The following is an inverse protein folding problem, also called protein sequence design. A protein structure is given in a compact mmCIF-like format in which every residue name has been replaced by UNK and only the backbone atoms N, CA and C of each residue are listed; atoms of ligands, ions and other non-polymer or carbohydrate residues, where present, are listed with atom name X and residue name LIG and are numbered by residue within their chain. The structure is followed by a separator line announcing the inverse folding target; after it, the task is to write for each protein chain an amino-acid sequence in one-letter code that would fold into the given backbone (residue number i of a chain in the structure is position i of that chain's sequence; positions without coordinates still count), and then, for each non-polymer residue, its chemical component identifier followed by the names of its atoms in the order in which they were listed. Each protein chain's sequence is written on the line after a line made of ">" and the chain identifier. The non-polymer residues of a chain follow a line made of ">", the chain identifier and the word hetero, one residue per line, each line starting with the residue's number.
data_IF_402299225069
#
_entry.id   IF_402299225069
#
_cell.length_a   1.000
_cell.length_b   1.000
_cell.length_c   1.000
_cell.angle_alpha   90.00
_cell.angle_beta   90.00
_cell.angle_gamma   90.00
#
_symmetry.space_group_name_H-M   'P 1'
#
loop_
_entity.id
_entity.type
_entity.pdbx_description
1 polymer ?
#
# COMPACT_ATOMS: atom_id res chain seq x y z
N UNK A 1 -26.90 30.52 48.10
CA UNK A 1 -27.82 29.76 47.84
C UNK A 1 -28.51 30.49 46.31
N UNK A 2 -27.79 29.80 45.33
CA UNK A 2 -28.59 30.48 43.79
C UNK A 2 -29.67 29.70 43.99
N UNK A 3 -30.56 30.97 43.37
CA UNK A 3 -32.14 30.56 42.77
C UNK A 3 -31.56 30.47 41.60
N UNK A 4 -32.23 29.07 41.15
CA UNK A 4 -32.44 28.81 40.06
C UNK A 4 -33.49 29.14 39.39
N UNK A 5 -33.20 30.02 38.15
CA UNK A 5 -33.85 30.35 37.03
C UNK A 5 -34.74 29.85 36.58
N UNK A 6 -36.29 29.56 36.58
CA UNK A 6 -36.98 28.43 35.73
C UNK A 6 -36.89 29.36 33.89
N UNK A 7 -36.92 28.75 33.47
CA UNK A 7 -36.73 28.73 31.60
C UNK A 7 -38.45 29.13 31.31
N UNK A 8 -38.31 30.03 30.85
CA UNK A 8 -39.85 29.93 30.25
C UNK A 8 -40.04 28.95 28.87
N UNK A 9 -41.45 27.84 29.00
CA UNK A 9 -41.64 27.28 28.16
C UNK A 9 -41.40 27.93 26.49
N UNK A 10 -41.17 28.52 26.67
CA UNK A 10 -40.45 29.75 24.90
C UNK A 10 -39.30 29.24 24.86
N UNK A 11 -38.58 29.95 25.77
CA UNK A 11 -37.03 29.63 25.77
C UNK A 11 -36.64 28.06 25.64
N UNK A 12 -37.36 27.40 26.79
CA UNK A 12 -36.99 25.57 26.21
C UNK A 12 -37.50 25.43 24.70
N UNK A 13 -38.35 25.76 24.29
CA UNK A 13 -39.01 25.55 22.55
C UNK A 13 -37.38 26.30 21.74
N UNK A 14 -37.26 27.25 22.17
CA UNK A 14 -35.88 28.05 21.36
C UNK A 14 -34.82 27.43 21.56
N UNK A 15 -34.28 26.89 22.67
CA UNK A 15 -33.27 26.12 23.10
C UNK A 15 -33.11 24.84 22.57
N UNK A 16 -34.97 23.67 22.26
CA UNK A 16 -34.92 22.69 21.30
C UNK A 16 -34.64 23.17 19.84
N UNK A 17 -35.10 23.81 19.64
CA UNK A 17 -34.64 24.35 18.18
C UNK A 17 -33.50 24.34 17.56
N UNK A 18 -32.61 25.18 18.46
CA UNK A 18 -31.25 25.71 18.25
C UNK A 18 -30.78 24.21 18.06
N UNK A 19 -30.75 23.33 19.48
CA UNK A 19 -29.95 22.28 19.19
C UNK A 19 -30.10 21.27 17.90
N UNK A 20 -31.87 21.50 17.95
CA UNK A 20 -32.38 20.39 16.80
C UNK A 20 -31.33 21.01 15.21
N UNK A 21 -31.46 22.55 15.34
CA UNK A 21 -30.30 22.95 14.00
C UNK A 21 -29.21 22.26 14.15
N UNK A 22 -28.42 22.67 15.16
CA UNK A 22 -26.92 22.20 15.23
C UNK A 22 -26.45 21.06 14.97
N UNK A 23 -28.13 19.70 15.52
CA UNK A 23 -27.63 18.79 15.27
C UNK A 23 -27.88 18.40 13.98
N UNK A 24 -28.55 19.01 13.06
CA UNK A 24 -29.12 18.56 12.01
C UNK A 24 -27.61 19.22 10.57
N UNK A 25 -26.83 20.54 11.40
CA UNK A 25 -25.90 20.98 10.49
C UNK A 25 -25.19 19.84 10.58
N UNK A 26 -24.56 19.23 11.91
CA UNK A 26 -23.36 18.21 12.19
C UNK A 26 -23.49 17.30 11.14
N UNK A 27 -25.03 16.50 11.19
CA UNK A 27 -24.92 15.64 10.09
C UNK A 27 -25.08 15.51 8.93
N UNK A 28 -25.26 16.88 8.10
CA UNK A 28 -24.91 17.44 6.85
C UNK A 28 -23.88 18.01 6.49
N UNK A 29 -23.09 18.50 7.57
CA UNK A 29 -21.37 18.47 7.19
C UNK A 29 -20.49 17.30 7.31
N UNK A 30 -20.79 16.39 7.96
CA UNK A 30 -20.48 15.14 8.00
C UNK A 30 -19.64 14.94 6.47
N UNK A 31 -18.55 15.18 6.80
CA UNK A 31 -17.42 14.37 5.03
C UNK A 31 -17.95 13.25 4.59
N UNK A 32 -18.85 12.72 3.45
CA UNK A 32 -19.03 11.54 2.87
C UNK A 32 -17.91 11.15 2.17
N UNK A 33 -16.63 11.28 2.37
CA UNK A 33 -15.78 10.68 1.98
C UNK A 33 -15.17 9.58 1.90
N UNK A 34 -15.64 8.28 1.50
CA UNK A 34 -15.35 6.98 1.95
C UNK A 34 -14.19 7.07 0.09
N UNK A 35 -12.94 8.06 0.36
CA UNK A 35 -12.44 7.83 0.01
C UNK A 35 -11.94 5.85 0.20
N UNK A 36 -11.73 4.97 -0.62
CA UNK A 36 -11.52 3.22 -0.06
C UNK A 36 -9.87 3.44 0.30
N UNK A 37 -9.43 3.66 1.52
CA UNK A 37 -8.14 3.71 2.02
C UNK A 37 -7.02 2.51 2.45
N UNK A 38 -7.95 1.36 1.53
CA UNK A 38 -7.48 0.00 1.34
C UNK A 38 -5.98 0.15 1.06
N UNK A 39 -5.23 -0.52 1.32
CA UNK A 39 -3.66 -0.32 1.36
C UNK A 39 -2.79 0.86 2.15
N UNK A 40 -3.61 1.75 2.27
CA UNK A 40 -2.89 2.91 3.58
C UNK A 40 -2.03 2.20 4.50
N UNK A 41 -0.86 2.35 4.55
CA UNK A 41 0.25 2.37 5.51
C UNK A 41 -0.35 2.34 6.77
N UNK A 42 -1.21 3.46 7.52
CA UNK A 42 -1.36 3.57 8.50
C UNK A 42 -3.04 3.01 9.24
N UNK A 43 -3.36 2.48 8.15
CA UNK A 43 -4.44 1.73 8.50
C UNK A 43 -4.59 0.72 9.14
N UNK A 44 -5.73 0.50 10.01
CA UNK A 44 -5.85 -0.58 11.12
C UNK A 44 -6.83 -1.25 10.33
N UNK A 45 -7.75 -1.26 9.42
CA UNK A 45 -8.47 -2.35 9.01
C UNK A 45 -7.52 -3.09 8.29
N UNK A 46 -8.90 -4.22 8.09
CA UNK A 46 -7.57 -5.48 7.64
C UNK A 46 -6.60 -5.71 6.37
N UNK A 47 -7.40 -4.57 5.34
CA UNK A 47 -6.68 -4.53 3.92
C UNK A 47 -5.82 -3.60 3.93
N UNK A 48 -5.56 -2.56 5.19
CA UNK A 48 -4.68 -1.63 5.25
C UNK A 48 -2.87 -1.96 5.89
N UNK A 49 -1.94 -1.17 6.10
CA UNK A 49 -0.58 -2.19 6.24
C UNK A 49 -0.21 -1.18 7.48
N UNK A 50 -0.92 -1.10 8.54
CA UNK A 50 -0.05 -0.12 9.93
C UNK A 50 0.33 -1.68 10.85
N UNK A 51 0.49 -2.72 10.65
CA UNK A 51 0.67 -3.66 11.18
C UNK A 51 2.20 -4.10 10.72
N UNK A 52 2.27 -3.72 9.45
CA UNK A 52 3.21 -4.67 8.28
C UNK A 52 4.10 -3.14 8.83
N UNK A 53 3.93 -1.94 8.71
CA UNK A 53 4.77 -0.39 9.12
C UNK A 53 5.16 -0.48 10.55
N UNK A 54 4.41 -1.19 11.87
CA UNK A 54 5.05 -1.65 12.72
C UNK A 54 5.86 -2.63 12.95
N UNK A 55 6.14 -3.49 12.56
CA UNK A 55 6.87 -4.65 11.88
C UNK A 55 8.25 -3.66 11.30
N UNK A 56 8.27 -3.01 10.50
CA UNK A 56 9.27 -2.56 9.74
C UNK A 56 10.10 -1.46 10.60
N UNK A 57 9.11 -0.57 11.49
CA UNK A 57 9.67 0.44 12.76
C UNK A 57 10.48 -0.16 13.32
N UNK A 58 9.76 -1.79 14.26
CA UNK A 58 10.28 -2.18 15.58
C UNK A 58 11.68 -3.15 14.93
N UNK A 59 12.08 -3.73 13.73
CA UNK A 59 13.23 -3.80 13.48
C UNK A 59 14.37 -2.92 12.99
N UNK A 60 14.19 -1.53 13.01
CA UNK A 60 14.72 -0.56 12.61
C UNK A 60 15.01 0.17 11.27
N UNK A 61 14.21 -0.75 10.26
CA UNK A 61 14.07 -0.18 8.85
C UNK A 61 12.83 0.71 8.81
N UNK A 62 12.83 2.30 9.47
CA UNK A 62 11.98 2.93 9.00
C UNK A 62 11.35 3.21 7.62
N UNK A 63 9.88 3.22 7.14
CA UNK A 63 9.27 3.53 6.01
C UNK A 63 8.92 4.71 5.70
N UNK A 64 8.84 5.84 4.61
CA UNK A 64 8.44 7.39 4.71
C UNK A 64 7.19 7.16 3.90
N UNK A 65 6.64 8.17 4.00
CA UNK A 65 5.05 8.09 3.64
C UNK A 65 5.45 9.24 2.01
N UNK A 66 5.03 9.00 0.83
CA UNK A 66 4.96 9.37 -0.31
C UNK A 66 3.71 10.17 -0.17
N UNK A 67 3.36 11.40 -0.27
CA UNK A 67 1.65 12.15 -0.51
C UNK A 67 1.46 12.59 -1.65
N UNK A 68 2.36 12.93 -2.48
CA UNK A 68 3.23 13.82 -3.69
C UNK A 68 2.76 12.74 -4.85
N UNK A 69 2.38 13.20 -6.34
CA UNK A 69 2.37 13.15 -7.93
C UNK A 69 3.68 12.43 -7.68
N UNK A 70 3.84 11.09 -8.92
CA UNK A 70 4.95 10.69 -8.59
C UNK A 70 6.18 11.20 -9.37
N UNK A 71 5.63 11.93 -10.60
CA UNK A 71 6.56 13.19 -11.73
C UNK A 71 7.22 13.92 -10.11
N UNK A 72 7.12 14.38 -8.40
CA UNK A 72 7.61 14.82 -7.89
C UNK A 72 8.72 14.14 -7.18
N UNK A 73 8.88 13.01 -7.38
CA UNK A 73 10.03 11.66 -7.47
C UNK A 73 10.93 11.98 -7.77
N UNK A 74 10.83 12.18 -8.82
CA UNK A 74 11.92 12.44 -10.13
C UNK A 74 12.74 13.60 -9.74
N UNK A 75 12.22 14.89 -9.43
CA UNK A 75 12.43 16.07 -8.85
C UNK A 75 13.01 16.11 -8.06
N UNK A 76 12.78 14.98 -6.95
CA UNK A 76 13.15 15.06 -5.49
C UNK A 76 14.19 14.09 -5.57
N UNK A 77 15.05 13.75 -6.41
CA UNK A 77 16.04 13.11 -6.35
C UNK A 77 17.10 14.00 -6.68
N UNK A 78 18.06 14.21 -5.39
CA UNK A 78 19.00 15.38 -5.53
C UNK A 78 20.08 14.66 -6.79
N UNK A 79 20.42 15.64 -7.66
CA UNK A 79 21.79 15.43 -8.60
C UNK A 79 23.07 15.04 -8.59
N UNK A 80 23.13 14.29 -6.70
CA UNK A 80 24.46 13.99 -6.26
C UNK A 80 24.40 12.76 -5.83
N UNK A 81 25.60 11.88 -6.40
CA UNK A 81 25.94 10.82 -6.13
C UNK A 81 25.33 10.38 -4.86
N UNK A 82 25.71 11.43 -3.88
CA UNK A 82 25.45 11.25 -2.23
C UNK A 82 24.65 10.92 -1.27
N UNK A 83 22.75 11.50 -1.94
CA UNK A 83 21.79 10.99 -1.57
C UNK A 83 21.04 9.57 -2.32
N UNK A 84 20.74 8.30 -1.77
CA UNK A 84 20.80 6.90 -2.00
C UNK A 84 19.35 6.79 -2.75
N UNK A 85 19.61 5.84 -3.46
CA UNK A 85 18.44 5.45 -4.32
C UNK A 85 17.13 5.02 -3.05
N UNK A 86 15.83 5.00 -4.24
CA UNK A 86 14.77 5.13 -3.53
C UNK A 86 13.93 3.79 -3.76
N UNK A 87 13.74 3.00 -3.10
CA UNK A 87 12.73 1.61 -2.87
C UNK A 87 11.11 2.72 -2.85
N UNK A 88 10.22 2.73 -3.67
CA UNK A 88 8.75 3.05 -3.89
C UNK A 88 8.08 1.76 -3.85
N UNK A 89 6.81 1.72 -2.70
CA UNK A 89 6.11 0.82 -2.57
C UNK A 89 4.59 1.62 -2.88
N UNK A 90 4.20 0.27 -4.24
CA UNK A 90 2.70 1.21 -4.68
C UNK A 90 1.87 0.32 -4.11
N UNK A 91 0.44 0.50 -3.41
CA UNK A 91 -0.42 -0.29 -2.90
C UNK A 91 -1.82 0.03 -3.75
N UNK A 92 -1.99 -0.77 -4.97
CA UNK A 92 -2.84 -0.33 -5.69
C UNK A 92 -3.95 -1.07 -5.44
N UNK A 93 -4.93 -0.89 -4.48
CA UNK A 93 -6.71 -1.47 -4.41
C UNK A 93 -7.47 -1.90 -5.93
N UNK A 94 -7.20 -1.14 -6.49
CA UNK A 94 -7.46 -1.50 -8.05
C UNK A 94 -6.65 -1.90 -8.70
N UNK A 95 -6.69 -2.97 -9.07
CA UNK A 95 -5.31 -3.35 -10.03
C UNK A 95 -5.08 -3.04 -11.72
N UNK A 96 -4.00 -3.03 -11.36
CA UNK A 96 -3.33 -1.72 -12.53
C UNK A 96 -2.97 -3.02 -13.33
N UNK A 97 -2.38 -2.82 -14.58
CA UNK A 97 -1.67 -3.26 -15.33
C UNK A 97 -0.52 -3.17 -15.65
N UNK A 98 0.30 -4.39 -15.36
CA UNK A 98 1.85 -4.09 -15.15
C UNK A 98 2.59 -4.11 -16.28
N UNK A 99 2.71 -2.15 -16.32
CA UNK A 99 3.54 -1.97 -17.18
C UNK A 99 4.02 -0.76 -16.66
N UNK A 100 4.91 -0.07 -17.21
CA UNK A 100 5.69 1.20 -16.70
C UNK A 100 5.29 2.53 -17.80
N UNK A 101 4.98 3.68 -17.09
CA UNK A 101 4.87 4.69 -18.21
C UNK A 101 6.53 5.29 -18.50
N UNK A 102 6.89 6.60 -18.97
CA UNK A 102 8.06 7.06 -19.68
C UNK A 102 8.71 7.51 -18.48
N UNK A 103 7.58 8.12 -17.21
CA UNK A 103 8.80 8.70 -16.17
C UNK A 103 9.17 7.23 -15.42
N UNK A 104 8.54 6.41 -14.89
CA UNK A 104 8.42 5.44 -14.07
C UNK A 104 9.76 4.85 -14.80
N UNK A 105 9.85 3.89 -16.04
CA UNK A 105 10.67 3.38 -16.27
C UNK A 105 12.56 4.19 -16.24
N UNK A 106 12.23 5.60 -16.69
CA UNK A 106 13.42 6.32 -16.78
C UNK A 106 13.96 6.21 -15.28
N UNK A 107 13.16 6.69 -14.31
CA UNK A 107 13.59 6.83 -12.90
C UNK A 107 14.11 5.32 -12.02
N UNK A 108 13.25 4.07 -12.79
CA UNK A 108 13.88 2.96 -12.28
C UNK A 108 15.12 2.68 -13.11
N UNK A 109 15.21 2.75 -14.00
CA UNK A 109 16.58 2.92 -14.90
C UNK A 109 17.58 3.40 -14.42
N UNK A 110 17.62 4.90 -13.89
CA UNK A 110 18.41 5.47 -13.16
C UNK A 110 18.52 4.75 -11.67
N UNK A 111 18.33 3.24 -11.49
CA UNK A 111 18.78 2.88 -10.40
C UNK A 111 18.44 2.56 -9.21
N UNK A 112 16.43 3.17 -9.06
CA UNK A 112 15.58 2.91 -8.13
C UNK A 112 14.90 1.83 -8.39
N UNK A 113 14.02 1.42 -7.21
CA UNK A 113 13.31 -0.52 -6.71
C UNK A 113 12.07 0.99 -7.31
N UNK A 114 11.18 0.05 -8.02
CA UNK A 114 9.26 0.09 -7.81
C UNK A 114 8.89 -0.55 -7.65
N UNK A 115 8.11 -1.19 -6.56
CA UNK A 115 7.34 -2.32 -5.91
C UNK A 115 5.81 -2.47 -6.21
N UNK A 116 5.33 -2.72 -6.76
CA UNK A 116 3.79 -2.80 -7.08
C UNK A 116 2.70 -3.72 -6.63
N UNK A 117 1.92 -3.39 -5.83
CA UNK A 117 1.41 -4.44 -5.21
C UNK A 117 -0.41 -4.28 -5.78
N UNK A 118 -1.22 -5.22 -6.50
CA UNK A 118 -1.91 -5.64 -7.31
C UNK A 118 -1.85 -4.73 -8.45
N UNK A 119 -0.85 -5.70 -9.19
CA UNK A 119 -0.51 -5.91 -10.85
C UNK A 119 -1.91 -6.89 -11.89
N UNK A 120 -2.72 -6.43 -12.43
CA UNK A 120 -3.50 -7.33 -13.25
C UNK A 120 -2.96 -8.66 -13.96
N UNK A 121 -4.09 -9.86 -13.09
CA UNK A 121 -3.59 -10.57 -14.17
C UNK A 121 -5.30 -11.26 -14.12
N UNK A 122 -5.41 -12.25 -15.39
CA UNK A 122 -6.62 -13.38 -15.98
C UNK A 122 -6.67 -13.74 -14.72
N UNK A 123 -7.83 -14.23 -14.32
CA UNK A 123 -8.73 -14.63 -13.17
C UNK A 123 -8.41 -16.10 -13.49
N UNK A 124 -8.43 -17.53 -13.24
CA UNK A 124 -7.87 -18.63 -13.58
C UNK A 124 -8.38 -19.98 -12.42
N UNK A 125 -7.98 -21.38 -12.98
CA UNK A 125 -8.68 -21.79 -11.90
C UNK A 125 -7.80 -21.94 -10.74
N UNK A 126 -6.91 -21.75 -10.45
CA UNK A 126 -6.18 -21.49 -9.61
C UNK A 126 -6.88 -21.72 -7.91
N UNK A 127 -6.11 -22.38 -7.08
CA UNK A 127 -7.18 -22.28 -5.27
C UNK A 127 -6.87 -20.97 -5.32
N UNK A 128 -7.77 -20.06 -4.49
CA UNK A 128 -7.97 -18.67 -4.21
C UNK A 128 -7.14 -18.54 -2.91
N UNK A 129 -6.53 -19.37 -2.16
CA UNK A 129 -6.16 -19.60 -0.90
C UNK A 129 -5.31 -20.45 -1.09
N UNK A 130 -3.47 -19.68 -1.13
CA UNK A 130 -2.03 -20.77 -0.96
C UNK A 130 -1.23 -20.39 -0.30
N UNK A 131 0.03 -21.35 0.30
CA UNK A 131 0.77 -21.38 0.43
C UNK A 131 1.88 -21.22 -0.50
N UNK A 132 2.92 -20.20 -0.52
CA UNK A 132 4.18 -20.39 -1.06
C UNK A 132 5.23 -20.44 -0.56
N UNK A 133 6.24 -21.15 -0.95
CA UNK A 133 7.73 -21.15 -0.18
C UNK A 133 7.97 -20.09 -0.28
N UNK A 134 8.97 -19.19 0.46
CA UNK A 134 10.19 -18.44 0.17
C UNK A 134 11.16 -18.41 1.17
N UNK A 135 12.50 -17.86 0.53
CA UNK A 135 13.69 -17.63 1.81
C UNK A 135 13.25 -17.46 3.03
N UNK A 136 12.38 -16.54 2.93
CA UNK A 136 11.65 -16.15 5.01
C UNK A 136 10.75 -16.98 5.33
N UNK A 137 10.16 -17.88 4.82
CA UNK A 137 9.50 -18.74 5.65
C UNK A 137 8.17 -18.71 3.93
N UNK A 138 7.03 -19.48 4.95
CA UNK A 138 5.85 -19.73 4.12
C UNK A 138 4.64 -17.96 4.19
N UNK A 139 4.65 -18.25 2.48
CA UNK A 139 3.74 -16.36 2.03
C UNK A 139 2.70 -17.22 1.70
N UNK A 140 1.36 -17.11 2.55
CA UNK A 140 -0.03 -16.52 2.51
C UNK A 140 -0.34 -16.04 1.11
N UNK A 141 -1.20 -16.46 0.13
CA UNK A 141 -1.11 -15.39 -0.72
C UNK A 141 -2.84 -16.11 -1.24
N UNK A 142 -3.70 -15.17 -1.29
CA UNK A 142 -4.96 -15.21 -1.45
C UNK A 142 -5.74 -14.69 -2.68
N UNK A 143 -5.30 -14.91 -3.91
CA UNK A 143 -5.44 -14.84 -5.10
C UNK A 143 -5.67 -15.63 -6.48
N UNK A 144 -7.06 -15.62 -7.13
CA UNK A 144 -7.23 -16.31 -8.35
C UNK A 144 -6.38 -15.95 -9.37
N UNK A 145 -5.16 -14.99 -9.59
CA UNK A 145 -4.99 -14.17 -10.62
C UNK A 145 -3.40 -14.12 -10.92
N UNK A 146 -2.74 -15.50 -10.66
CA UNK A 146 -1.13 -15.59 -10.60
C UNK A 146 -1.35 -14.92 -12.42
N UNK A 147 0.15 -14.97 -12.74
CA UNK A 147 0.52 -13.99 -14.11
C UNK A 147 1.39 -15.34 -14.72
N UNK A 148 1.41 -15.58 -16.06
CA UNK A 148 1.99 -16.13 -16.53
C UNK A 148 3.56 -15.45 -17.22
N UNK A 149 4.84 -16.02 -16.69
CA UNK A 149 5.79 -15.38 -17.60
C UNK A 149 5.96 -16.19 -18.45
N UNK A 150 6.49 -14.48 -19.52
CA UNK A 150 7.18 -15.42 -20.57
C UNK A 150 8.62 -16.23 -20.27
N UNK A 151 8.74 -17.45 -21.24
CA UNK A 151 9.87 -18.08 -21.23
C UNK A 151 11.12 -17.83 -21.12
N UNK A 152 11.71 -16.09 -21.47
CA UNK A 152 12.43 -15.37 -21.78
C UNK A 152 12.50 -14.10 -21.39
N UNK A 153 14.05 -13.44 -20.94
CA UNK A 153 14.18 -12.15 -20.58
C UNK A 153 14.37 -11.09 -19.89
N UNK A 154 14.62 -10.41 -19.23
CA UNK A 154 14.67 -9.81 -17.80
C UNK A 154 13.95 -10.15 -16.63
N UNK A 155 13.11 -10.74 -17.01
CA UNK A 155 11.76 -10.95 -15.98
C UNK A 155 12.31 -12.44 -15.34
N UNK A 156 12.54 -12.16 -13.81
CA UNK A 156 12.73 -13.74 -12.86
C UNK A 156 11.30 -13.72 -11.95
N UNK A 157 11.18 -14.97 -11.69
CA UNK A 157 9.89 -15.18 -10.82
C UNK A 157 10.88 -15.02 -9.08
N UNK A 158 10.10 -14.24 -8.53
CA UNK A 158 10.27 -14.09 -7.10
C UNK A 158 9.57 -15.06 -6.17
N UNK A 159 8.31 -15.17 -6.23
CA UNK A 159 7.27 -15.77 -5.57
C UNK A 159 6.22 -16.67 -6.67
N UNK A 160 5.93 -17.80 -6.57
CA UNK A 160 4.83 -18.77 -7.05
C UNK A 160 5.45 -20.25 -7.71
N UNK A 161 4.83 -20.87 -7.92
CA UNK A 161 4.54 -21.92 -8.52
C UNK A 161 5.01 -22.60 -10.04
N UNK A 162 5.15 -24.05 -9.99
CA UNK A 162 5.54 -24.32 -11.70
C UNK A 162 5.03 -23.85 -12.54
N UNK A 163 3.72 -23.29 -12.31
CA UNK A 163 2.89 -22.60 -13.45
C UNK A 163 2.65 -21.35 -13.35
N UNK A 164 2.88 -20.59 -12.51
CA UNK A 164 2.01 -19.86 -12.46
C UNK A 164 2.63 -18.32 -11.10
N UNK A 165 3.27 -17.24 -12.00
CA UNK A 165 3.91 -16.29 -10.47
C UNK A 165 3.02 -15.38 -9.94
N UNK A 166 3.11 -15.22 -8.84
CA UNK A 166 2.48 -14.65 -7.62
C UNK A 166 3.01 -12.93 -7.67
N UNK A 167 4.40 -13.20 -7.81
CA UNK A 167 5.47 -12.15 -7.14
C UNK A 167 6.57 -12.70 -8.42
N UNK A 168 6.78 -11.73 -9.45
CA UNK A 168 7.71 -11.26 -10.57
C UNK A 168 8.81 -10.17 -9.92
N UNK A 169 10.14 -9.71 -10.74
CA UNK A 169 10.58 -8.84 -10.66
C UNK A 169 11.31 -8.86 -12.41
N UNK A 170 11.69 -7.47 -12.68
CA UNK A 170 12.09 -6.88 -13.91
C UNK A 170 13.20 -6.57 -13.72
N UNK A 171 14.43 -6.82 -14.24
CA UNK A 171 15.84 -5.75 -14.05
C UNK A 171 15.62 -5.02 -15.70
N UNK A 172 16.11 -3.48 -15.09
CA UNK A 172 15.94 -2.25 -15.98
C UNK A 172 17.52 -1.33 -15.62
N UNK A 173 18.13 -1.55 -16.25
CA UNK A 173 19.96 -1.08 -16.14
C UNK A 173 19.87 -0.79 -14.78
N UNK A 174 19.64 -0.39 -13.69
CA UNK A 174 20.75 -0.07 -13.10
C UNK A 174 20.14 -0.20 -11.91
N UNK A 175 18.42 -0.18 -12.16
CA UNK A 175 17.04 -0.69 -11.26
C UNK A 175 16.60 -1.64 -11.41
N UNK A 176 14.75 -1.78 -10.54
CA UNK A 176 14.47 -3.37 -10.87
C UNK A 176 12.73 -2.65 -10.51
N UNK A 177 12.17 -3.21 -11.69
CA UNK A 177 10.68 -3.51 -10.69
C UNK A 177 10.32 -4.61 -10.76
N UNK A 178 9.43 -4.96 -8.70
CA UNK A 178 8.70 -6.14 -8.67
C UNK A 178 7.08 -6.27 -9.08
N UNK A 179 6.60 -7.00 -9.43
CA UNK A 179 5.08 -6.77 -9.44
C UNK A 179 4.59 -8.26 -8.73
N UNK A 180 3.82 -7.28 -8.12
CA UNK A 180 2.63 -8.98 -7.12
C UNK A 180 1.43 -8.60 -7.68
N UNK A 181 0.61 -9.96 -8.28
CA UNK A 181 -0.74 -9.58 -8.47
C UNK A 181 -1.82 -9.51 -7.10
N UNK A 182 -1.39 -9.78 -6.60
CA UNK A 182 -2.05 -9.23 -5.14
C UNK A 182 -1.87 -8.09 -4.43
N UNK A 183 -2.81 -7.13 -3.96
CA UNK A 183 -2.85 -5.63 -3.43
C UNK A 183 -2.43 -6.09 -1.73
N UNK A 184 -2.80 -7.30 -0.96
CA UNK A 184 -2.94 -7.48 0.11
C UNK A 184 -1.92 -8.32 0.51
N UNK A 185 -0.92 -8.51 0.03
CA UNK A 185 0.64 -9.51 0.53
C UNK A 185 1.07 -9.36 2.03
N UNK A 186 1.16 -8.02 2.26
CA UNK A 186 1.19 -7.83 4.08
C UNK A 186 0.29 -7.19 4.71
N UNK A 187 -1.15 -7.34 4.09
CA UNK A 187 -2.21 -6.73 4.77
C UNK A 187 -2.25 -7.06 6.20
N UNK A 188 -3.10 -6.12 7.20
CA UNK A 188 -3.74 -6.64 8.27
C UNK A 188 -4.10 -7.78 8.44
N UNK A 189 -4.74 -8.16 8.04
CA UNK A 189 -5.40 -9.82 7.84
C UNK A 189 -4.61 -10.71 7.47
N UNK A 190 -3.06 -10.51 7.96
CA UNK A 190 -1.84 -11.15 7.58
C UNK A 190 -0.98 -11.19 9.16
N UNK A 191 -1.81 -10.44 10.27
CA UNK A 191 -0.88 -9.81 11.25
C UNK A 191 -0.08 -11.37 11.58
N UNK A 192 -1.14 -12.35 11.27
CA UNK A 192 -0.66 -13.83 12.18
C UNK A 192 0.37 -14.67 11.33
N UNK A 193 0.45 -14.19 10.14
CA UNK A 193 1.30 -14.89 8.95
C UNK A 193 2.64 -13.90 9.02
N UNK A 194 3.54 -14.01 9.81
CA UNK A 194 4.85 -13.51 9.88
C UNK A 194 5.75 -13.54 8.63
N UNK A 195 5.24 -14.62 7.66
CA UNK A 195 6.05 -14.56 5.99
C UNK A 195 5.61 -13.81 5.49
N UNK A 196 4.52 -13.47 5.47
CA UNK A 196 3.96 -12.38 4.75
C UNK A 196 4.96 -10.68 4.88
N UNK A 197 4.68 -10.93 5.71
CA UNK A 197 5.56 -9.96 6.98
C UNK A 197 7.28 -9.43 6.19
N UNK A 198 7.89 -10.18 6.06
CA UNK A 198 9.21 -10.71 6.42
C UNK A 198 9.40 -10.57 4.49
N UNK A 199 8.56 -11.30 4.13
CA UNK A 199 8.93 -10.96 2.10
C UNK A 199 8.14 -10.10 2.01
N UNK A 200 7.52 -9.72 2.26
CA UNK A 200 7.07 -7.79 1.62
C UNK A 200 8.51 -7.04 1.93
N UNK A 201 9.35 -7.05 3.64
CA UNK A 201 10.10 -6.65 3.91
C UNK A 201 11.60 -6.59 2.91
N UNK A 202 11.73 -7.95 2.48
CA UNK A 202 13.00 -8.15 1.68
C UNK A 202 12.68 -7.73 0.08
N UNK A 203 11.44 -7.90 -0.07
CA UNK A 203 11.52 -7.24 -1.42
C UNK A 203 11.51 -5.87 -1.90
N UNK A 204 11.31 -4.39 -0.61
CA UNK A 204 11.32 -3.30 -0.40
C UNK A 204 13.19 -2.74 -0.04
N UNK A 205 13.54 -4.08 0.86
CA UNK A 205 14.94 -3.07 1.22
C UNK A 205 16.01 -3.60 0.51
N UNK A 206 16.57 -2.42 0.33
CA UNK A 206 17.66 -2.48 -0.97
C UNK A 206 19.15 -1.85 -0.18
N UNK A 207 20.38 -2.51 -0.07
CA UNK A 207 21.17 -1.75 0.30
C UNK A 207 21.35 -0.29 -0.26
N UNK A 208 21.54 0.43 0.82
CA UNK A 208 21.75 2.16 0.76
C UNK A 208 20.05 2.49 0.05
N UNK A 209 19.49 2.22 0.21
CA UNK A 209 18.01 2.49 -0.47
C UNK A 209 17.20 2.98 0.32
N UNK A 210 15.96 4.18 0.49
CA UNK A 210 15.04 4.41 1.69
C UNK A 210 13.89 4.11 0.88
N UNK A 211 13.02 3.45 2.19
CA UNK A 211 11.88 2.42 1.64
C UNK A 211 10.84 3.92 1.80
N UNK A 212 9.75 4.33 0.94
CA UNK A 212 8.84 5.02 0.51
C UNK A 212 7.70 4.24 0.50
N UNK A 213 6.71 4.55 0.80
CA UNK A 213 5.17 4.13 0.29
C UNK A 213 4.26 5.08 -0.41
N UNK A 214 4.07 5.07 -1.38
CA UNK A 214 2.86 5.65 -1.95
C UNK A 214 1.40 5.40 -1.69
N UNK A 215 1.13 6.79 -1.15
CA UNK A 215 -0.07 7.23 -0.63
C UNK A 215 -0.57 8.44 -1.32
N UNK A 216 -0.29 8.83 -2.21
CA UNK A 216 -1.01 10.00 -3.28
C UNK A 216 -2.46 9.05 -3.91
#
# INVERSE_FOLDING_TARGET
>A
MNPAQNLSRRQMWFGALVIGAIALLTLLSAPTQSVSRSGSTYSRAPDGYGAWYSFMSDRGTPIQRWQQPFEQLAQKQPSSVNQGKITLLQINSRLKVASLDENQKAWVEAGNTLVVLGAHAPVTDAAFRTWQTSEVGNVRVETRRPHYLPKQGTISLVLGDRFRAVVWQESLDQGRVVWATTPHLAANAYQDDRGNYEFLAQLVTQPKQSIWVDES
#
